data_IF_241262507807
#
_entry.id   IF_241262507807
#
_cell.length_a   1.000
_cell.length_b   1.000
_cell.length_c   1.000
_cell.angle_alpha   90.00
_cell.angle_beta   90.00
_cell.angle_gamma   90.00
#
_symmetry.space_group_name_H-M   'P 1'
#
loop_
_entity.id
_entity.type
_entity.pdbx_description
1 polymer ?
2 non-polymer ?
3 non-polymer ?
4 non-polymer ?
5 non-polymer ?
6 non-polymer ?
7 non-polymer ?
8 water ?
#
# COMPACT_ATOMS: atom_id res chain seq x y z
N UNK A 17 -8.43 7.22 -23.44
CA UNK A 17 -9.11 7.76 -22.20
C UNK A 17 -8.71 7.05 -20.87
N UNK A 18 -7.41 6.96 -20.58
CA UNK A 18 -7.08 6.30 -19.31
C UNK A 18 -7.50 7.15 -18.10
N UNK A 19 -7.91 6.49 -17.01
CA UNK A 19 -8.35 7.16 -15.77
C UNK A 19 -7.32 7.11 -14.66
N UNK A 20 -6.12 6.64 -14.94
CA UNK A 20 -5.08 6.45 -13.91
C UNK A 20 -3.73 6.99 -14.34
N UNK A 21 -3.73 8.22 -14.80
CA UNK A 21 -2.61 8.75 -15.53
C UNK A 21 -1.87 9.81 -14.69
N UNK A 22 -2.60 10.64 -13.94
CA UNK A 22 -2.04 11.88 -13.35
C UNK A 22 -2.33 11.82 -11.83
N UNK A 23 -1.39 12.24 -11.00
CA UNK A 23 -1.58 12.39 -9.61
C UNK A 23 -1.70 13.89 -9.28
N UNK A 24 -2.79 14.24 -8.54
CA UNK A 24 -3.07 15.54 -8.08
C UNK A 24 -3.05 15.62 -6.57
N UNK A 25 -2.82 16.81 -6.01
CA UNK A 25 -2.97 17.02 -4.59
C UNK A 25 -4.44 16.68 -4.18
N UNK A 26 -4.61 15.81 -3.19
CA UNK A 26 -5.93 15.39 -2.76
C UNK A 26 -6.74 16.55 -2.14
N UNK A 27 -6.08 17.56 -1.60
CA UNK A 27 -6.74 18.67 -0.95
C UNK A 27 -7.16 19.80 -1.85
N UNK A 28 -6.49 20.01 -2.98
CA UNK A 28 -6.77 21.17 -3.84
C UNK A 28 -6.77 20.89 -5.32
N UNK A 29 -6.27 19.74 -5.75
CA UNK A 29 -6.19 19.43 -7.18
C UNK A 29 -4.96 19.86 -7.95
N UNK A 30 -4.02 20.54 -7.32
CA UNK A 30 -2.75 20.85 -7.98
C UNK A 30 -2.12 19.63 -8.68
N UNK A 31 -1.72 19.74 -9.92
CA UNK A 31 -1.01 18.68 -10.62
C UNK A 31 0.36 18.41 -9.98
N UNK A 32 0.63 17.16 -9.60
CA UNK A 32 1.85 16.80 -8.88
C UNK A 32 2.78 15.80 -9.64
N UNK A 33 2.26 14.71 -10.11
CA UNK A 33 3.09 13.75 -10.82
C UNK A 33 2.23 12.85 -11.71
N UNK A 34 2.86 11.79 -12.25
CA UNK A 34 2.24 10.93 -13.24
C UNK A 34 2.64 9.51 -12.93
N UNK A 35 1.74 8.59 -13.21
CA UNK A 35 2.05 7.18 -13.04
C UNK A 35 3.29 6.73 -13.86
N UNK A 36 3.45 7.29 -15.03
CA UNK A 36 4.65 7.06 -15.86
C UNK A 36 5.97 7.38 -15.18
N UNK A 37 5.94 8.23 -14.15
CA UNK A 37 7.14 8.67 -13.46
C UNK A 37 7.38 7.90 -12.17
N UNK A 38 6.57 6.90 -11.90
CA UNK A 38 6.91 5.98 -10.81
C UNK A 38 8.31 5.35 -10.90
N UNK A 39 9.06 5.32 -9.81
CA UNK A 39 10.48 4.98 -9.78
C UNK A 39 10.65 3.80 -8.78
N UNK A 40 11.00 2.60 -9.26
CA UNK A 40 11.20 1.47 -8.34
C UNK A 40 12.56 1.47 -7.59
N UNK A 41 12.72 2.25 -6.54
CA UNK A 41 13.87 2.30 -5.66
C UNK A 41 14.05 1.00 -4.87
N UNK A 42 15.23 0.38 -4.93
CA UNK A 42 15.41 -0.93 -4.33
C UNK A 42 14.40 -1.97 -4.78
N UNK A 43 13.91 -1.88 -6.03
CA UNK A 43 12.98 -2.89 -6.57
C UNK A 43 11.51 -2.67 -6.31
N UNK A 44 11.13 -1.57 -5.65
CA UNK A 44 9.70 -1.34 -5.38
C UNK A 44 9.45 0.18 -5.42
N UNK A 45 8.44 0.61 -6.12
CA UNK A 45 8.06 2.00 -6.08
C UNK A 45 7.36 2.36 -4.75
N UNK A 46 6.84 1.38 -4.02
CA UNK A 46 6.25 1.57 -2.69
C UNK A 46 7.16 1.20 -1.51
N UNK A 47 7.29 2.12 -0.56
CA UNK A 47 8.13 1.98 0.62
C UNK A 47 7.33 2.37 1.85
N UNK A 48 7.19 1.45 2.80
CA UNK A 48 6.43 1.71 4.01
C UNK A 48 7.40 2.04 5.13
N UNK A 49 7.24 3.19 5.73
CA UNK A 49 8.23 3.79 6.63
C UNK A 49 7.55 4.50 7.79
N UNK A 50 8.32 4.76 8.86
CA UNK A 50 7.86 5.45 10.02
C UNK A 50 8.84 6.55 10.34
N UNK A 51 8.35 7.68 10.80
CA UNK A 51 9.19 8.76 11.32
C UNK A 51 9.38 8.69 12.86
N UNK A 52 10.19 9.59 13.41
CA UNK A 52 10.48 9.49 14.86
C UNK A 52 9.25 9.69 15.73
N UNK A 53 8.22 10.37 15.26
CA UNK A 53 6.99 10.52 15.96
C UNK A 53 6.09 9.28 15.82
N UNK A 54 6.58 8.25 15.13
CA UNK A 54 5.86 7.02 14.94
C UNK A 54 4.81 6.99 13.86
N UNK A 55 4.68 8.05 13.06
CA UNK A 55 3.71 8.08 11.96
C UNK A 55 4.20 7.11 10.89
N UNK A 56 3.28 6.29 10.38
CA UNK A 56 3.53 5.39 9.30
C UNK A 56 3.10 6.06 7.98
N UNK A 57 3.92 5.89 6.96
CA UNK A 57 3.66 6.50 5.61
C UNK A 57 3.88 5.37 4.61
N UNK A 58 2.97 5.29 3.61
CA UNK A 58 3.16 4.46 2.46
C UNK A 58 3.58 5.49 1.40
N UNK A 59 4.86 5.43 1.05
CA UNK A 59 5.53 6.38 0.19
C UNK A 59 5.69 5.74 -1.19
N UNK A 60 5.28 6.49 -2.22
CA UNK A 60 5.54 6.06 -3.61
C UNK A 60 6.69 6.98 -4.12
N UNK A 61 7.66 6.32 -4.76
CA UNK A 61 8.83 7.02 -5.26
C UNK A 61 8.58 7.39 -6.70
N UNK A 62 8.90 8.63 -7.05
CA UNK A 62 8.74 9.18 -8.39
C UNK A 62 10.03 9.82 -8.84
N UNK A 63 10.37 9.62 -10.12
CA UNK A 63 11.55 10.30 -10.67
C UNK A 63 11.42 11.81 -10.75
N UNK A 64 10.19 12.32 -10.94
CA UNK A 64 9.89 13.70 -11.19
C UNK A 64 8.57 14.01 -10.55
N UNK A 65 8.39 15.26 -10.24
CA UNK A 65 7.13 15.82 -9.75
C UNK A 65 7.17 17.27 -10.02
N UNK A 66 6.02 17.91 -9.96
CA UNK A 66 5.88 19.35 -10.19
C UNK A 66 4.89 19.90 -9.22
N UNK A 67 4.72 21.19 -9.17
CA UNK A 67 3.65 21.77 -8.34
C UNK A 67 3.89 21.74 -6.85
N UNK A 68 5.08 21.43 -6.44
CA UNK A 68 5.48 21.33 -5.05
C UNK A 68 6.26 22.57 -4.71
N UNK A 69 6.50 22.72 -3.41
CA UNK A 69 7.41 23.69 -2.89
C UNK A 69 8.26 22.96 -1.89
N UNK A 70 9.58 23.01 -2.15
CA UNK A 70 10.57 22.31 -1.33
C UNK A 70 11.09 23.29 -0.29
N UNK A 71 11.02 22.93 0.97
CA UNK A 71 11.22 23.83 2.05
C UNK A 71 12.55 23.55 2.76
N UNK A 72 13.37 24.61 2.92
CA UNK A 72 14.58 24.50 3.72
C UNK A 72 15.73 23.83 3.02
N UNK A 73 16.78 23.54 3.77
CA UNK A 73 17.97 22.92 3.24
C UNK A 73 17.93 21.41 3.55
N UNK A 74 18.63 20.60 2.74
CA UNK A 74 18.53 19.17 2.89
C UNK A 74 19.07 18.69 4.22
N UNK A 75 18.57 17.59 4.71
CA UNK A 75 19.06 16.95 5.93
C UNK A 75 19.21 15.48 5.69
N UNK A 76 20.24 14.87 6.24
CA UNK A 76 20.40 13.44 6.23
C UNK A 76 19.84 12.73 7.45
N UNK A 77 19.38 13.47 8.45
CA UNK A 77 18.86 12.90 9.72
C UNK A 77 17.64 11.97 9.45
N UNK A 78 17.71 10.75 9.91
CA UNK A 78 16.63 9.74 9.82
C UNK A 78 16.22 9.37 8.38
N UNK A 79 17.06 9.61 7.38
CA UNK A 79 16.68 9.32 6.03
C UNK A 79 16.33 7.90 5.85
N UNK A 80 15.18 7.67 5.23
CA UNK A 80 14.69 6.38 4.87
C UNK A 80 15.43 5.78 3.69
N UNK A 81 16.25 6.55 2.99
CA UNK A 81 16.87 6.05 1.77
C UNK A 81 18.33 6.34 1.91
N UNK A 82 19.13 5.28 2.03
CA UNK A 82 20.55 5.41 2.35
C UNK A 82 21.28 6.24 1.30
N UNK A 83 22.06 7.20 1.78
CA UNK A 83 22.79 8.12 0.93
C UNK A 83 22.08 9.31 0.39
N UNK A 84 20.83 9.53 0.81
CA UNK A 84 20.08 10.69 0.38
C UNK A 84 19.71 11.56 1.53
N UNK A 85 19.73 12.87 1.26
CA UNK A 85 19.30 13.88 2.13
C UNK A 85 17.92 14.31 1.66
N UNK A 86 17.11 14.74 2.61
CA UNK A 86 15.69 15.09 2.31
C UNK A 86 15.37 16.51 2.58
N UNK A 87 14.38 16.99 1.83
CA UNK A 87 13.72 18.28 2.12
C UNK A 87 12.22 17.99 2.08
N UNK A 88 11.50 18.68 2.91
CA UNK A 88 10.03 18.59 2.94
C UNK A 88 9.45 19.15 1.65
N UNK A 89 8.51 18.41 1.06
CA UNK A 89 7.81 18.83 -0.14
C UNK A 89 6.33 19.08 0.23
N UNK A 90 5.93 20.34 0.11
CA UNK A 90 4.56 20.74 0.28
C UNK A 90 3.93 20.95 -1.08
N UNK A 91 2.61 20.76 -1.14
CA UNK A 91 1.82 21.28 -2.27
C UNK A 91 2.08 22.77 -2.43
N UNK A 92 2.48 23.18 -3.63
CA UNK A 92 2.85 24.55 -3.88
C UNK A 92 1.62 25.46 -3.93
N UNK A 93 0.45 24.88 -4.05
CA UNK A 93 -0.81 25.60 -4.10
C UNK A 93 -1.36 25.78 -2.67
N UNK A 94 -1.58 24.67 -2.00
CA UNK A 94 -2.35 24.67 -0.73
C UNK A 94 -1.52 24.46 0.57
N UNK A 95 -0.28 24.03 0.42
CA UNK A 95 0.60 23.80 1.53
C UNK A 95 0.48 22.42 2.19
N UNK A 96 -0.36 21.53 1.69
CA UNK A 96 -0.50 20.17 2.22
C UNK A 96 0.91 19.48 2.12
N UNK A 97 1.32 18.80 3.22
CA UNK A 97 2.57 18.10 3.20
C UNK A 97 2.41 16.81 2.37
N UNK A 98 3.01 16.75 1.17
CA UNK A 98 2.80 15.67 0.26
C UNK A 98 3.92 14.62 0.26
N UNK A 99 5.08 14.99 0.79
CA UNK A 99 6.18 14.06 0.97
C UNK A 99 7.51 14.76 1.09
N UNK A 100 8.50 14.23 0.40
CA UNK A 100 9.89 14.74 0.53
C UNK A 100 10.57 14.69 -0.82
N UNK A 101 11.57 15.55 -1.01
CA UNK A 101 12.47 15.44 -2.11
C UNK A 101 13.79 14.95 -1.57
N UNK A 102 14.36 13.98 -2.27
CA UNK A 102 15.64 13.36 -1.86
C UNK A 102 16.70 13.78 -2.87
N UNK A 103 17.89 14.06 -2.35
CA UNK A 103 19.00 14.48 -3.15
C UNK A 103 20.32 14.02 -2.55
N UNK A 104 21.42 14.31 -3.27
CA UNK A 104 22.72 13.95 -2.77
C UNK A 104 23.24 12.53 -2.91
N UNK A 105 22.45 11.66 -3.54
CA UNK A 105 22.78 10.25 -3.64
C UNK A 105 23.30 9.90 -5.00
N UNK A 106 23.18 8.60 -5.38
CA UNK A 106 23.71 8.12 -6.69
C UNK A 106 22.68 7.18 -7.36
N UNK A 107 22.39 7.38 -8.62
CA UNK A 107 21.62 6.41 -9.43
C UNK A 107 20.26 6.08 -8.80
N UNK A 108 19.37 7.06 -8.65
CA UNK A 108 19.51 8.42 -9.18
C UNK A 108 20.09 9.37 -8.15
N UNK A 109 20.56 10.52 -8.59
CA UNK A 109 21.00 11.55 -7.67
C UNK A 109 19.85 12.11 -6.80
N UNK A 110 18.67 12.25 -7.41
CA UNK A 110 17.53 12.85 -6.80
C UNK A 110 16.22 12.05 -7.17
N UNK A 111 15.22 12.17 -6.30
CA UNK A 111 13.89 11.61 -6.58
C UNK A 111 12.93 12.20 -5.52
N UNK A 112 11.66 11.87 -5.70
CA UNK A 112 10.62 12.32 -4.79
C UNK A 112 10.00 11.11 -4.09
N UNK A 113 9.78 11.26 -2.80
CA UNK A 113 8.98 10.23 -2.07
C UNK A 113 7.71 10.89 -1.59
N UNK A 114 6.61 10.54 -2.23
CA UNK A 114 5.33 11.22 -1.98
C UNK A 114 4.38 10.26 -1.26
N UNK A 115 3.57 10.81 -0.37
CA UNK A 115 2.68 10.03 0.47
C UNK A 115 1.40 9.69 -0.34
N UNK A 116 1.25 8.41 -0.65
CA UNK A 116 0.26 7.93 -1.61
C UNK A 116 -1.16 8.40 -1.28
N UNK A 117 -1.57 8.28 -0.02
CA UNK A 117 -2.93 8.66 0.36
C UNK A 117 -3.20 10.19 0.39
N UNK A 118 -2.20 11.01 0.15
CA UNK A 118 -2.36 12.43 0.03
C UNK A 118 -2.48 12.92 -1.41
N UNK A 119 -2.50 11.99 -2.35
CA UNK A 119 -2.64 12.27 -3.79
C UNK A 119 -3.94 11.64 -4.27
N UNK A 120 -4.53 12.22 -5.29
CA UNK A 120 -5.64 11.62 -6.01
C UNK A 120 -5.24 11.30 -7.42
N UNK A 121 -5.55 10.08 -7.90
CA UNK A 121 -5.15 9.65 -9.20
C UNK A 121 -6.32 9.73 -10.17
N UNK A 122 -6.07 10.17 -11.39
CA UNK A 122 -7.15 10.40 -12.33
C UNK A 122 -6.63 10.62 -13.76
N UNK A 123 -7.55 10.89 -14.66
CA UNK A 123 -7.24 11.02 -16.04
C UNK A 123 -6.49 12.29 -16.34
N UNK A 124 -5.77 12.25 -17.46
CA UNK A 124 -4.73 13.20 -17.84
C UNK A 124 -5.05 14.69 -18.01
N UNK A 125 -6.23 15.06 -18.49
CA UNK A 125 -6.45 16.48 -18.90
C UNK A 125 -5.34 17.05 -19.88
N UNK B 20 -17.91 -11.24 10.83
CA UNK B 20 -18.96 -10.66 9.95
C UNK B 20 -18.95 -9.20 10.37
N UNK B 21 -17.95 -8.48 9.91
CA UNK B 21 -18.10 -7.06 9.83
C UNK B 21 -18.76 -6.74 8.46
N UNK B 22 -19.83 -5.95 8.47
CA UNK B 22 -20.54 -5.59 7.26
C UNK B 22 -20.50 -4.08 7.02
N UNK B 23 -20.62 -3.66 5.75
CA UNK B 23 -20.81 -2.34 5.37
C UNK B 23 -22.25 -2.11 4.94
N UNK B 24 -22.90 -1.15 5.57
CA UNK B 24 -24.26 -0.75 5.28
C UNK B 24 -24.29 0.57 4.59
N UNK B 25 -25.32 0.79 3.81
CA UNK B 25 -25.57 2.13 3.23
C UNK B 25 -25.75 3.11 4.43
N UNK B 26 -24.98 4.20 4.41
CA UNK B 26 -25.03 5.16 5.50
C UNK B 26 -26.40 5.90 5.57
N UNK B 27 -27.10 6.02 4.44
CA UNK B 27 -28.35 6.74 4.37
C UNK B 27 -29.57 5.93 4.77
N UNK B 28 -29.58 4.62 4.54
CA UNK B 28 -30.77 3.81 4.93
C UNK B 28 -30.53 2.54 5.68
N UNK B 29 -29.25 2.14 5.83
CA UNK B 29 -28.89 0.92 6.56
C UNK B 29 -28.91 -0.38 5.83
N UNK B 30 -29.21 -0.36 4.53
CA UNK B 30 -29.26 -1.65 3.78
C UNK B 30 -27.88 -2.25 3.83
N UNK B 31 -27.71 -3.55 4.12
CA UNK B 31 -26.45 -4.24 3.90
C UNK B 31 -26.01 -4.12 2.39
N UNK B 32 -24.76 -3.69 2.20
CA UNK B 32 -24.16 -3.55 0.87
C UNK B 32 -22.97 -4.47 0.59
N UNK B 33 -22.02 -4.54 1.48
CA UNK B 33 -20.89 -5.40 1.28
C UNK B 33 -20.29 -5.82 2.64
N UNK B 34 -19.19 -6.56 2.59
CA UNK B 34 -18.66 -7.21 3.80
C UNK B 34 -17.16 -7.01 3.79
N UNK B 35 -16.58 -6.92 4.99
CA UNK B 35 -15.14 -6.84 5.11
C UNK B 35 -14.40 -8.04 4.45
N UNK B 36 -14.99 -9.21 4.54
CA UNK B 36 -14.41 -10.41 3.88
C UNK B 36 -14.28 -10.26 2.35
N UNK B 37 -15.00 -9.30 1.76
CA UNK B 37 -14.99 -9.12 0.30
C UNK B 37 -14.09 -8.02 -0.12
N UNK B 38 -13.39 -7.34 0.85
CA UNK B 38 -12.38 -6.39 0.44
C UNK B 38 -11.39 -6.92 -0.60
N UNK B 39 -11.11 -6.13 -1.62
CA UNK B 39 -10.37 -6.59 -2.80
C UNK B 39 -9.18 -5.63 -3.01
N UNK B 40 -7.95 -6.09 -2.82
CA UNK B 40 -6.81 -5.16 -3.01
C UNK B 40 -6.39 -5.03 -4.49
N UNK B 41 -7.08 -4.22 -5.28
CA UNK B 41 -6.75 -3.94 -6.68
C UNK B 41 -5.48 -3.11 -6.80
N UNK B 42 -4.55 -3.58 -7.64
CA UNK B 42 -3.24 -2.94 -7.72
C UNK B 42 -2.53 -2.86 -6.36
N UNK B 43 -2.76 -3.79 -5.44
CA UNK B 43 -2.07 -3.79 -4.15
C UNK B 43 -2.66 -2.96 -3.04
N UNK B 44 -3.85 -2.35 -3.25
CA UNK B 44 -4.50 -1.62 -2.13
C UNK B 44 -6.00 -1.70 -2.31
N UNK B 45 -6.76 -1.97 -1.26
CA UNK B 45 -8.20 -1.88 -1.37
C UNK B 45 -8.69 -0.40 -1.41
N UNK B 46 -7.90 0.55 -0.95
CA UNK B 46 -8.19 2.01 -1.03
C UNK B 46 -7.51 2.72 -2.20
N UNK B 47 -8.30 3.47 -2.96
CA UNK B 47 -7.85 4.24 -4.09
C UNK B 47 -8.46 5.62 -3.94
N UNK B 48 -7.62 6.66 -3.84
CA UNK B 48 -8.11 8.03 -3.93
C UNK B 48 -7.97 8.46 -5.39
N UNK B 49 -9.08 8.88 -5.96
CA UNK B 49 -9.19 9.09 -7.43
C UNK B 49 -9.98 10.39 -7.69
N UNK B 50 -9.90 10.90 -8.90
CA UNK B 50 -10.67 12.07 -9.32
C UNK B 50 -11.24 11.76 -10.71
N UNK B 51 -12.42 12.29 -10.98
CA UNK B 51 -13.08 12.10 -12.28
C UNK B 51 -12.81 13.32 -13.20
N UNK B 52 -13.29 13.28 -14.45
CA UNK B 52 -12.97 14.37 -15.35
C UNK B 52 -13.54 15.73 -14.95
N UNK B 53 -14.64 15.72 -14.16
CA UNK B 53 -15.19 16.94 -13.61
C UNK B 53 -14.41 17.41 -12.41
N UNK B 54 -13.36 16.69 -12.02
CA UNK B 54 -12.53 17.11 -10.89
C UNK B 54 -13.07 16.73 -9.51
N UNK B 55 -14.09 15.92 -9.45
CA UNK B 55 -14.59 15.47 -8.11
C UNK B 55 -13.62 14.40 -7.61
N UNK B 56 -13.28 14.46 -6.33
CA UNK B 56 -12.35 13.55 -5.66
C UNK B 56 -13.11 12.55 -4.81
N UNK B 57 -12.74 11.31 -4.91
CA UNK B 57 -13.40 10.20 -4.16
C UNK B 57 -12.37 9.34 -3.49
N UNK B 58 -12.70 8.76 -2.36
CA UNK B 58 -11.87 7.77 -1.73
C UNK B 58 -12.66 6.50 -1.79
N UNK B 59 -12.23 5.61 -2.66
CA UNK B 59 -12.90 4.38 -3.08
C UNK B 59 -12.26 3.17 -2.44
N UNK B 60 -13.08 2.26 -1.89
CA UNK B 60 -12.65 0.96 -1.40
C UNK B 60 -13.19 -0.11 -2.39
N UNK B 61 -12.34 -1.05 -2.80
CA UNK B 61 -12.70 -2.06 -3.72
C UNK B 61 -13.21 -3.31 -2.95
N UNK B 62 -14.32 -3.86 -3.45
CA UNK B 62 -14.90 -5.07 -2.92
C UNK B 62 -15.20 -6.04 -4.06
N UNK B 63 -15.07 -7.32 -3.85
CA UNK B 63 -15.34 -8.32 -4.87
C UNK B 63 -16.79 -8.45 -5.28
N UNK B 64 -17.68 -8.30 -4.31
CA UNK B 64 -19.12 -8.46 -4.49
C UNK B 64 -19.78 -7.41 -3.64
N UNK B 65 -21.04 -7.22 -3.91
CA UNK B 65 -21.90 -6.35 -3.16
C UNK B 65 -23.31 -6.78 -3.43
N UNK B 66 -24.21 -6.26 -2.64
CA UNK B 66 -25.64 -6.59 -2.76
C UNK B 66 -26.39 -5.34 -2.44
N UNK B 67 -27.65 -5.37 -2.86
CA UNK B 67 -28.56 -4.29 -2.52
C UNK B 67 -28.36 -3.00 -3.28
N UNK B 68 -27.56 -3.03 -4.32
CA UNK B 68 -27.36 -1.89 -5.20
C UNK B 68 -28.27 -1.95 -6.43
N UNK B 69 -28.27 -0.87 -7.18
CA UNK B 69 -28.87 -0.82 -8.50
C UNK B 69 -27.89 -0.13 -9.41
N UNK B 70 -27.50 -0.81 -10.47
CA UNK B 70 -26.53 -0.37 -11.44
C UNK B 70 -27.25 0.31 -12.57
N UNK B 71 -26.84 1.53 -12.90
CA UNK B 71 -27.62 2.33 -13.82
C UNK B 71 -26.83 2.56 -15.10
N UNK B 72 -27.51 2.43 -16.22
CA UNK B 72 -26.92 2.72 -17.52
C UNK B 72 -26.13 1.52 -18.07
N UNK B 73 -25.52 1.76 -19.23
CA UNK B 73 -24.67 0.78 -19.88
C UNK B 73 -23.22 1.02 -19.47
N UNK B 74 -22.39 -0.03 -19.47
CA UNK B 74 -20.99 0.15 -19.05
C UNK B 74 -20.24 1.12 -19.92
N UNK B 75 -19.30 1.86 -19.35
CA UNK B 75 -18.47 2.77 -20.14
C UNK B 75 -17.04 2.50 -19.76
N UNK B 76 -16.20 2.60 -20.85
CA UNK B 76 -14.80 2.54 -20.68
C UNK B 76 -14.10 3.86 -20.51
N UNK B 77 -14.83 4.97 -20.65
CA UNK B 77 -14.23 6.33 -20.59
C UNK B 77 -13.64 6.60 -19.18
N UNK B 78 -12.35 6.91 -19.11
CA UNK B 78 -11.64 7.34 -17.89
C UNK B 78 -11.76 6.42 -16.69
N UNK B 79 -11.84 5.12 -16.99
CA UNK B 79 -11.95 4.13 -15.92
C UNK B 79 -10.73 4.23 -15.08
N UNK B 80 -10.94 4.25 -13.79
CA UNK B 80 -9.85 4.24 -12.82
C UNK B 80 -9.15 2.86 -12.76
N UNK B 81 -9.70 1.83 -13.39
CA UNK B 81 -9.08 0.50 -13.29
C UNK B 81 -8.92 0.00 -14.70
N UNK B 82 -7.67 -0.06 -15.14
CA UNK B 82 -7.33 -0.47 -16.48
C UNK B 82 -7.87 -1.81 -16.84
N UNK B 83 -8.50 -1.87 -18.01
CA UNK B 83 -9.14 -3.10 -18.51
C UNK B 83 -10.59 -3.31 -18.07
N UNK B 84 -11.17 -2.40 -17.31
CA UNK B 84 -12.53 -2.50 -16.87
C UNK B 84 -13.36 -1.34 -17.36
N UNK B 85 -14.64 -1.61 -17.58
CA UNK B 85 -15.67 -0.64 -17.81
C UNK B 85 -16.44 -0.46 -16.47
N UNK B 86 -17.04 0.70 -16.32
CA UNK B 86 -17.76 1.05 -15.12
C UNK B 86 -19.23 1.37 -15.39
N UNK B 87 -20.02 1.10 -14.35
CA UNK B 87 -21.41 1.55 -14.29
C UNK B 87 -21.64 2.17 -12.93
N UNK B 88 -22.40 3.22 -12.88
CA UNK B 88 -22.82 3.86 -11.62
C UNK B 88 -23.64 2.90 -10.75
N UNK B 89 -23.30 2.86 -9.47
CA UNK B 89 -24.02 2.03 -8.48
C UNK B 89 -24.73 2.92 -7.45
N UNK B 90 -26.05 2.83 -7.41
CA UNK B 90 -26.84 3.44 -6.35
C UNK B 90 -27.30 2.40 -5.33
N UNK B 91 -27.55 2.84 -4.11
CA UNK B 91 -28.32 2.02 -3.16
C UNK B 91 -29.70 1.68 -3.76
N UNK B 92 -30.05 0.41 -3.81
CA UNK B 92 -31.26 -0.05 -4.44
C UNK B 92 -32.50 0.32 -3.64
N UNK B 93 -32.31 0.55 -2.36
CA UNK B 93 -33.36 0.85 -1.43
C UNK B 93 -33.67 2.36 -1.36
N UNK B 94 -32.64 3.16 -1.17
CA UNK B 94 -32.85 4.63 -1.04
C UNK B 94 -32.27 5.53 -2.12
N UNK B 95 -31.49 5.00 -3.04
CA UNK B 95 -30.96 5.79 -4.16
C UNK B 95 -29.62 6.50 -3.95
N UNK B 96 -29.02 6.41 -2.77
CA UNK B 96 -27.72 7.08 -2.56
C UNK B 96 -26.65 6.59 -3.55
N UNK B 97 -25.85 7.48 -4.11
CA UNK B 97 -24.76 7.06 -5.03
C UNK B 97 -23.63 6.45 -4.22
N UNK B 98 -23.45 5.12 -4.23
CA UNK B 98 -22.51 4.47 -3.37
C UNK B 98 -21.20 4.13 -4.05
N UNK B 99 -21.18 4.11 -5.39
CA UNK B 99 -19.91 3.93 -6.14
C UNK B 99 -20.15 3.47 -7.54
N UNK B 100 -19.35 2.47 -7.95
CA UNK B 100 -19.39 1.95 -9.30
C UNK B 100 -19.17 0.49 -9.32
N UNK B 101 -19.72 -0.17 -10.34
CA UNK B 101 -19.38 -1.58 -10.62
C UNK B 101 -18.49 -1.60 -11.83
N UNK B 102 -17.49 -2.47 -11.81
CA UNK B 102 -16.52 -2.67 -12.84
C UNK B 102 -16.70 -4.03 -13.45
N UNK B 103 -16.57 -4.06 -14.79
CA UNK B 103 -16.72 -5.33 -15.47
C UNK B 103 -15.84 -5.35 -16.72
N UNK B 104 -15.72 -6.51 -17.29
CA UNK B 104 -15.11 -6.65 -18.64
C UNK B 104 -13.63 -6.96 -18.56
N UNK B 105 -13.14 -7.17 -17.35
CA UNK B 105 -11.74 -7.56 -17.15
C UNK B 105 -11.57 -9.02 -16.91
N UNK B 106 -10.45 -9.38 -16.26
CA UNK B 106 -10.09 -10.78 -15.94
C UNK B 106 -9.49 -10.83 -14.53
N UNK B 107 -9.87 -11.81 -13.73
CA UNK B 107 -9.25 -12.08 -12.43
C UNK B 107 -9.16 -10.83 -11.53
N UNK B 108 -10.31 -10.27 -11.11
CA UNK B 108 -11.63 -10.83 -11.34
C UNK B 108 -12.29 -10.21 -12.54
N UNK B 109 -13.30 -10.87 -13.08
CA UNK B 109 -14.01 -10.27 -14.20
C UNK B 109 -14.79 -9.02 -13.80
N UNK B 110 -15.34 -9.04 -12.59
CA UNK B 110 -16.13 -7.95 -12.02
C UNK B 110 -15.76 -7.64 -10.56
N UNK B 111 -15.99 -6.39 -10.16
CA UNK B 111 -15.84 -5.95 -8.76
C UNK B 111 -16.50 -4.58 -8.61
N UNK B 112 -16.52 -4.09 -7.37
CA UNK B 112 -17.13 -2.83 -7.00
C UNK B 112 -16.07 -1.89 -6.47
N UNK B 113 -16.21 -0.62 -6.79
CA UNK B 113 -15.46 0.45 -6.13
C UNK B 113 -16.51 1.31 -5.41
N UNK B 114 -16.51 1.26 -4.12
CA UNK B 114 -17.54 1.92 -3.32
C UNK B 114 -16.93 3.11 -2.55
N UNK B 115 -17.70 4.15 -2.39
CA UNK B 115 -17.28 5.37 -1.73
C UNK B 115 -17.28 5.19 -0.23
N UNK B 116 -16.11 5.08 0.37
CA UNK B 116 -15.98 4.70 1.78
C UNK B 116 -16.81 5.54 2.72
N UNK B 117 -16.85 6.83 2.52
CA UNK B 117 -17.61 7.80 3.33
C UNK B 117 -19.12 7.67 3.27
N UNK B 118 -19.62 6.91 2.30
CA UNK B 118 -21.04 6.67 2.13
C UNK B 118 -21.53 5.39 2.72
N UNK B 119 -20.62 4.65 3.36
CA UNK B 119 -20.92 3.37 3.96
C UNK B 119 -20.71 3.52 5.47
N UNK B 120 -21.34 2.63 6.20
CA UNK B 120 -21.13 2.54 7.63
C UNK B 120 -20.72 1.12 7.94
N UNK B 121 -19.64 0.90 8.68
CA UNK B 121 -19.19 -0.41 9.05
C UNK B 121 -19.69 -0.77 10.46
N UNK B 122 -20.09 -2.02 10.61
CA UNK B 122 -20.66 -2.47 11.88
C UNK B 122 -20.83 -3.98 11.89
N UNK B 123 -21.24 -4.53 13.01
CA UNK B 123 -21.47 -5.95 13.11
C UNK B 123 -22.71 -6.37 12.35
N UNK B 124 -22.67 -7.57 11.80
CA UNK B 124 -23.79 -8.12 11.04
C UNK B 124 -24.96 -8.39 11.97
N UNK C 19 17.61 6.00 10.38
CA UNK C 19 16.27 6.16 9.74
C UNK C 19 15.55 4.85 9.46
N UNK C 20 16.30 3.75 9.35
CA UNK C 20 15.76 2.42 9.07
C UNK C 20 16.35 1.36 9.98
N UNK C 21 16.23 1.60 11.27
CA UNK C 21 16.88 0.87 12.30
C UNK C 21 15.91 -0.09 13.08
N UNK C 22 14.62 0.26 13.15
CA UNK C 22 13.61 -0.55 13.84
C UNK C 22 12.53 -0.97 12.85
N UNK C 23 12.13 -2.24 12.92
CA UNK C 23 11.18 -2.77 11.97
C UNK C 23 9.90 -3.07 12.71
N UNK C 24 8.77 -2.62 12.13
CA UNK C 24 7.44 -2.71 12.76
C UNK C 24 6.42 -3.33 11.81
N UNK C 25 5.35 -3.89 12.36
CA UNK C 25 4.21 -4.27 11.54
C UNK C 25 3.64 -3.08 10.74
N UNK C 26 3.53 -3.22 9.43
CA UNK C 26 2.96 -2.19 8.54
C UNK C 26 1.52 -1.86 8.84
N UNK C 27 0.76 -2.86 9.28
CA UNK C 27 -0.70 -2.71 9.49
C UNK C 27 -1.06 -2.07 10.78
N UNK C 28 -0.25 -2.30 11.85
CA UNK C 28 -0.60 -1.70 13.14
C UNK C 28 0.51 -1.02 13.88
N UNK C 29 1.77 -1.16 13.40
CA UNK C 29 2.93 -0.61 14.04
C UNK C 29 3.58 -1.36 15.21
N UNK C 30 3.09 -2.55 15.52
CA UNK C 30 3.75 -3.39 16.57
C UNK C 30 5.25 -3.50 16.30
N UNK C 31 6.08 -3.26 17.28
CA UNK C 31 7.53 -3.40 17.16
C UNK C 31 7.85 -4.88 16.97
N UNK C 32 8.65 -5.21 15.94
CA UNK C 32 8.98 -6.64 15.64
C UNK C 32 10.47 -6.97 15.78
N UNK C 33 11.34 -6.18 15.17
CA UNK C 33 12.75 -6.45 15.27
C UNK C 33 13.60 -5.20 15.00
N UNK C 34 14.92 -5.40 14.90
CA UNK C 34 15.87 -4.29 14.92
C UNK C 34 16.97 -4.58 13.91
N UNK C 35 17.50 -3.51 13.34
CA UNK C 35 18.61 -3.63 12.40
C UNK C 35 19.83 -4.35 13.02
N UNK C 36 20.09 -4.13 14.29
CA UNK C 36 21.13 -4.86 15.07
C UNK C 36 21.01 -6.41 14.96
N UNK C 37 19.80 -6.91 14.71
CA UNK C 37 19.54 -8.35 14.69
C UNK C 37 19.47 -8.91 13.26
N UNK C 38 19.68 -8.04 12.28
CA UNK C 38 19.41 -8.44 10.89
C UNK C 38 20.61 -9.33 10.53
N UNK C 39 20.38 -10.36 9.71
CA UNK C 39 21.48 -11.21 9.25
C UNK C 39 21.83 -11.03 7.73
N UNK C 40 22.97 -10.39 7.44
CA UNK C 40 23.36 -10.23 6.03
C UNK C 40 23.94 -11.50 5.39
N UNK C 41 23.66 -11.80 4.12
CA UNK C 41 24.38 -12.86 3.38
C UNK C 41 25.21 -12.12 2.36
N UNK C 42 26.53 -12.24 2.49
CA UNK C 42 27.48 -11.41 1.71
C UNK C 42 27.07 -9.91 1.78
N UNK C 43 26.80 -9.31 0.63
CA UNK C 43 26.41 -7.86 0.57
C UNK C 43 24.90 -7.60 0.70
N UNK C 44 24.10 -8.65 0.78
CA UNK C 44 22.65 -8.56 0.78
C UNK C 44 21.97 -8.68 2.15
N UNK C 45 21.28 -7.61 2.52
CA UNK C 45 20.43 -7.68 3.70
C UNK C 45 19.11 -8.39 3.34
N UNK C 46 18.71 -8.39 2.07
CA UNK C 46 17.37 -8.80 1.60
C UNK C 46 17.62 -10.01 0.70
N UNK C 47 16.68 -10.97 0.70
CA UNK C 47 16.68 -12.10 -0.21
C UNK C 47 15.37 -12.14 -0.93
N UNK C 48 15.49 -12.16 -2.27
CA UNK C 48 14.37 -12.25 -3.18
C UNK C 48 14.03 -13.74 -3.39
N UNK C 49 12.78 -14.06 -3.12
CA UNK C 49 12.27 -15.43 -3.17
C UNK C 49 10.90 -15.45 -3.82
N UNK C 50 10.44 -16.64 -4.23
CA UNK C 50 9.13 -16.78 -4.84
C UNK C 50 8.34 -17.84 -4.01
N UNK C 51 7.09 -17.56 -3.72
CA UNK C 51 6.19 -18.61 -3.22
C UNK C 51 5.94 -19.65 -4.33
N UNK C 52 5.17 -20.72 -4.03
CA UNK C 52 5.03 -21.76 -5.04
C UNK C 52 4.33 -21.31 -6.32
N UNK C 53 3.51 -20.27 -6.24
CA UNK C 53 2.85 -19.69 -7.40
C UNK C 53 3.80 -18.77 -8.16
N UNK C 54 5.04 -18.60 -7.68
CA UNK C 54 5.98 -17.69 -8.32
C UNK C 54 5.81 -16.19 -8.05
N UNK C 55 4.99 -15.84 -7.08
CA UNK C 55 4.90 -14.43 -6.63
C UNK C 55 6.18 -14.11 -5.84
N UNK C 56 6.71 -12.92 -6.07
CA UNK C 56 8.00 -12.52 -5.51
C UNK C 56 7.88 -11.80 -4.15
N UNK C 57 8.74 -12.14 -3.23
CA UNK C 57 8.85 -11.46 -1.93
C UNK C 57 10.31 -11.07 -1.69
N UNK C 58 10.48 -9.99 -0.95
CA UNK C 58 11.75 -9.56 -0.43
C UNK C 58 11.69 -9.89 1.06
N UNK C 59 12.49 -10.86 1.45
CA UNK C 59 12.60 -11.37 2.81
C UNK C 59 13.83 -10.83 3.51
N UNK C 60 13.67 -10.38 4.77
CA UNK C 60 14.82 -10.07 5.64
C UNK C 60 14.92 -11.12 6.73
N UNK C 61 16.12 -11.66 6.98
CA UNK C 61 16.33 -12.60 8.08
C UNK C 61 16.82 -11.89 9.32
N UNK C 62 16.26 -12.23 10.46
CA UNK C 62 16.64 -11.66 11.77
C UNK C 62 16.91 -12.73 12.80
N UNK C 63 17.93 -12.52 13.63
CA UNK C 63 18.25 -13.51 14.66
C UNK C 63 17.19 -13.60 15.77
N UNK C 64 16.57 -12.46 16.10
CA UNK C 64 15.62 -12.35 17.18
C UNK C 64 14.47 -11.48 16.75
N UNK C 65 13.32 -11.70 17.38
CA UNK C 65 12.19 -10.80 17.13
C UNK C 65 11.32 -10.83 18.35
N UNK C 66 10.35 -9.91 18.36
CA UNK C 66 9.40 -9.82 19.46
C UNK C 66 8.06 -9.52 18.84
N UNK C 67 7.03 -9.67 19.67
CA UNK C 67 5.74 -9.20 19.25
C UNK C 67 5.03 -10.06 18.23
N UNK C 68 5.53 -11.27 17.94
CA UNK C 68 4.87 -12.15 17.01
C UNK C 68 4.11 -13.20 17.77
N UNK C 69 3.30 -13.96 17.03
CA UNK C 69 2.68 -15.16 17.53
C UNK C 69 2.94 -16.25 16.50
N UNK C 70 3.57 -17.33 16.95
CA UNK C 70 3.97 -18.43 16.08
C UNK C 70 2.89 -19.49 16.10
N UNK C 71 2.39 -19.87 14.93
CA UNK C 71 1.23 -20.77 14.92
C UNK C 71 1.61 -22.13 14.32
N UNK C 72 1.10 -23.21 14.90
CA UNK C 72 1.14 -24.53 14.26
C UNK C 72 2.46 -25.25 14.39
N UNK C 73 2.55 -26.39 13.71
CA UNK C 73 3.74 -27.23 13.77
C UNK C 73 4.67 -26.89 12.60
N UNK C 74 5.96 -27.13 12.75
CA UNK C 74 6.90 -26.77 11.66
C UNK C 74 6.64 -27.56 10.39
N UNK C 75 6.95 -26.96 9.26
CA UNK C 75 6.84 -27.62 7.97
C UNK C 75 8.11 -27.36 7.17
N UNK C 76 8.53 -28.36 6.43
CA UNK C 76 9.61 -28.22 5.47
C UNK C 76 9.18 -27.88 4.05
N UNK C 77 7.86 -27.84 3.78
CA UNK C 77 7.33 -27.63 2.40
C UNK C 77 7.79 -26.28 1.81
N UNK C 78 8.44 -26.34 0.65
CA UNK C 78 8.90 -25.15 -0.10
C UNK C 78 9.87 -24.23 0.65
N UNK C 79 10.60 -24.76 1.62
CA UNK C 79 11.46 -23.88 2.43
C UNK C 79 12.47 -23.23 1.55
N UNK C 80 12.58 -21.91 1.67
CA UNK C 80 13.58 -21.15 0.94
C UNK C 80 14.96 -21.33 1.54
N UNK C 81 15.09 -21.99 2.69
CA UNK C 81 16.41 -22.06 3.36
C UNK C 81 16.62 -23.54 3.65
N UNK C 82 17.55 -24.14 2.91
CA UNK C 82 17.64 -25.61 2.90
C UNK C 82 18.01 -26.13 4.28
N UNK C 83 17.30 -27.16 4.73
CA UNK C 83 17.45 -27.70 6.08
C UNK C 83 16.74 -26.97 7.22
N UNK C 84 15.89 -26.01 6.89
CA UNK C 84 15.04 -25.38 7.89
C UNK C 84 13.58 -25.66 7.63
N UNK C 85 12.88 -25.88 8.75
CA UNK C 85 11.45 -25.98 8.75
C UNK C 85 10.94 -24.59 9.23
N UNK C 86 9.74 -24.23 8.75
CA UNK C 86 9.11 -22.99 9.09
C UNK C 86 7.81 -23.13 9.84
N UNK C 87 7.50 -22.11 10.63
CA UNK C 87 6.21 -21.93 11.27
C UNK C 87 5.76 -20.51 10.96
N UNK C 88 4.48 -20.34 10.75
CA UNK C 88 3.92 -19.03 10.40
C UNK C 88 4.08 -18.07 11.59
N UNK C 89 4.56 -16.85 11.28
CA UNK C 89 4.67 -15.80 12.29
C UNK C 89 3.66 -14.67 11.97
N UNK C 90 2.70 -14.50 12.87
CA UNK C 90 1.76 -13.41 12.77
C UNK C 90 2.15 -12.28 13.72
N UNK C 91 1.75 -11.06 13.37
CA UNK C 91 1.78 -9.97 14.33
C UNK C 91 0.92 -10.33 15.53
N UNK C 92 1.51 -10.23 16.73
CA UNK C 92 0.79 -10.53 17.95
C UNK C 92 -0.30 -9.53 18.29
N UNK C 93 -0.22 -8.35 17.70
CA UNK C 93 -1.16 -7.28 18.02
C UNK C 93 -2.38 -7.30 17.11
N UNK C 94 -2.11 -7.41 15.81
CA UNK C 94 -3.23 -7.35 14.83
C UNK C 94 -3.49 -8.59 14.02
N UNK C 95 -2.59 -9.56 14.05
CA UNK C 95 -2.82 -10.82 13.31
C UNK C 95 -2.25 -10.84 11.89
N UNK C 96 -1.67 -9.73 11.42
CA UNK C 96 -1.11 -9.71 10.05
C UNK C 96 -0.01 -10.77 9.91
N UNK C 97 0.01 -11.49 8.80
CA UNK C 97 1.03 -12.51 8.56
C UNK C 97 2.31 -11.81 8.14
N UNK C 98 3.34 -11.80 9.01
CA UNK C 98 4.55 -11.01 8.73
C UNK C 98 5.71 -11.84 8.18
N UNK C 99 5.65 -13.15 8.38
CA UNK C 99 6.68 -14.04 7.81
C UNK C 99 6.69 -15.38 8.51
N UNK C 100 7.88 -15.91 8.78
CA UNK C 100 8.03 -17.26 9.32
C UNK C 100 9.13 -17.31 10.34
N UNK C 101 9.03 -18.27 11.26
CA UNK C 101 10.13 -18.61 12.13
C UNK C 101 10.71 -19.93 11.59
N UNK C 102 12.02 -19.98 11.52
CA UNK C 102 12.74 -21.11 10.92
C UNK C 102 13.53 -21.81 12.01
N UNK C 103 13.51 -23.14 11.95
CA UNK C 103 14.23 -23.92 12.92
C UNK C 103 14.74 -25.21 12.29
N UNK C 104 15.56 -25.92 13.06
CA UNK C 104 15.93 -27.28 12.73
C UNK C 104 17.23 -27.34 11.96
N UNK C 105 17.87 -26.18 11.73
CA UNK C 105 19.14 -26.15 11.02
C UNK C 105 20.31 -25.99 11.97
N UNK C 106 21.42 -25.46 11.45
CA UNK C 106 22.65 -25.22 12.19
C UNK C 106 23.25 -23.88 11.75
N UNK C 107 23.75 -23.09 12.71
CA UNK C 107 24.52 -21.87 12.41
C UNK C 107 23.80 -20.93 11.41
N UNK C 108 22.65 -20.38 11.78
CA UNK C 108 22.06 -20.46 13.11
C UNK C 108 21.03 -21.58 13.17
N UNK C 109 20.71 -22.03 14.38
CA UNK C 109 19.76 -23.12 14.50
C UNK C 109 18.35 -22.63 14.16
N UNK C 110 18.07 -21.39 14.56
CA UNK C 110 16.79 -20.74 14.37
C UNK C 110 17.00 -19.27 13.93
N UNK C 111 15.99 -18.75 13.22
CA UNK C 111 15.93 -17.36 12.84
C UNK C 111 14.51 -17.05 12.40
N UNK C 112 14.28 -15.79 12.13
CA UNK C 112 13.00 -15.29 11.62
C UNK C 112 13.20 -14.73 10.23
N UNK C 113 12.34 -15.12 9.29
CA UNK C 113 12.37 -14.63 7.91
C UNK C 113 11.10 -13.83 7.70
N UNK C 114 11.24 -12.51 7.63
CA UNK C 114 10.07 -11.61 7.63
C UNK C 114 9.95 -10.92 6.27
N UNK C 115 8.71 -10.70 5.86
CA UNK C 115 8.44 -10.17 4.51
C UNK C 115 8.60 -8.66 4.51
N UNK C 116 9.58 -8.16 3.77
CA UNK C 116 9.80 -6.72 3.61
C UNK C 116 8.58 -5.85 3.39
N UNK C 117 7.68 -6.23 2.47
CA UNK C 117 6.51 -5.35 2.22
C UNK C 117 5.42 -5.38 3.30
N UNK C 118 5.59 -6.24 4.30
CA UNK C 118 4.69 -6.26 5.44
C UNK C 118 5.21 -5.49 6.64
N UNK C 119 6.36 -4.86 6.52
CA UNK C 119 7.03 -4.16 7.56
C UNK C 119 7.14 -2.68 7.22
N UNK C 120 7.27 -1.86 8.25
CA UNK C 120 7.65 -0.49 8.12
C UNK C 120 8.99 -0.34 8.88
N UNK C 121 9.88 0.45 8.31
CA UNK C 121 11.19 0.69 8.91
C UNK C 121 11.22 2.12 9.35
N UNK C 122 11.85 2.37 10.50
CA UNK C 122 11.98 3.72 11.04
C UNK C 122 13.10 3.82 12.05
N UNK C 123 13.31 5.00 12.59
CA UNK C 123 14.45 5.23 13.47
C UNK C 123 14.25 4.62 14.82
N UNK C 124 15.36 4.42 15.52
CA UNK C 124 15.35 3.96 16.93
C UNK C 124 14.78 5.06 17.82
#
# INVERSE_FOLDING_TARGET
>A
AMPLDAGGQNSTQMVLAPGASIFRCRQCGQTISRRDWLLPMGGDHEHVVFNPAGMIFRVWCFSLAQGLRLIGAPSGEFSWFKGYDWTIALCGQCGSHLGWHYEGGSQPQTFFGLIKDRLAEGPAD
>B
AMPLDAGGQNSTQMVLAPGASIFRCRQCGQTISRRDWLLPMGGDHEHVVFNPAGMIFRVWCFSLAQGLRLIGAPSGEFSWFKGYDWTIALCGQCGSHLGWHYEGGSQPQTFFGLIKDRLAEGPAD
>C
AMPLDAGGQNSTQMVLAPGASIFRCRQCGQTISRRDWLLPMGGDHEHVVFNPAGMIFRVWCFSLAQGLRLIGAPSGEFSWFKGYDWTIALCGQCGSHLGWHYEGGSQPQTFFGLIKDRLAEGPAD
#
